data_IF_117642060598
#
_entry.id   IF_117642060598
#
_cell.length_a   1.000
_cell.length_b   1.000
_cell.length_c   1.000
_cell.angle_alpha   90.00
_cell.angle_beta   90.00
_cell.angle_gamma   90.00
#
_symmetry.space_group_name_H-M   'P 1'
#
loop_
_entity.id
_entity.type
_entity.pdbx_description
1 polymer ?
#
# COMPACT_ATOMS: atom_id res chain seq x y z
N UNK A 1 -12.83 -4.86 12.88
CA UNK A 1 -12.40 -4.72 11.48
C UNK A 1 -13.09 -6.35 11.11
N UNK A 2 -12.31 -8.12 11.43
CA UNK A 2 -13.06 -8.76 10.97
C UNK A 2 -14.35 -9.37 11.22
N UNK A 3 -14.64 -9.10 12.54
CA UNK A 3 -16.05 -9.89 13.01
C UNK A 3 -17.40 -9.11 11.79
N UNK A 4 -17.33 -7.77 11.41
CA UNK A 4 -17.68 -7.07 10.58
C UNK A 4 -17.78 -7.44 9.35
N UNK A 5 -16.25 -7.41 8.52
CA UNK A 5 -16.31 -8.20 7.49
C UNK A 5 -17.10 -9.73 6.90
N UNK A 6 -16.61 -10.58 7.95
CA UNK A 6 -17.61 -12.37 8.10
C UNK A 6 -19.00 -11.66 8.68
N UNK A 7 -19.54 -10.76 8.87
CA UNK A 7 -20.71 -10.63 9.15
C UNK A 7 -21.22 -10.44 7.64
N UNK A 8 -21.10 -9.00 7.44
CA UNK A 8 -21.36 -8.91 6.35
C UNK A 8 -21.37 -9.78 5.04
N UNK A 9 -20.57 -10.41 4.85
CA UNK A 9 -20.08 -11.34 3.29
C UNK A 9 -21.44 -12.36 3.88
N UNK A 10 -21.22 -13.43 5.50
CA UNK A 10 -22.02 -13.98 4.71
C UNK A 10 -23.84 -13.64 5.18
N UNK A 11 -23.99 -12.47 5.24
CA UNK A 11 -24.99 -11.75 4.96
C UNK A 11 -25.63 -11.53 3.75
N UNK A 12 -24.72 -10.91 3.16
CA UNK A 12 -24.70 -10.36 1.71
C UNK A 12 -24.65 -11.23 0.25
N UNK A 13 -23.49 -12.27 0.47
CA UNK A 13 -22.33 -13.10 -0.26
C UNK A 13 -22.43 -14.26 -0.29
N UNK A 14 -23.80 -15.13 -0.28
CA UNK A 14 -23.64 -16.17 -0.15
C UNK A 14 -23.00 -17.49 -0.96
N UNK A 15 -22.25 -18.10 -0.58
CA UNK A 15 -21.12 -19.03 -0.84
C UNK A 15 -19.72 -18.81 -0.98
N UNK A 16 -19.67 -17.72 0.14
CA UNK A 16 -17.84 -17.31 0.20
C UNK A 16 -17.73 -18.12 1.53
N UNK A 17 -16.52 -19.20 1.32
CA UNK A 17 -15.64 -19.70 2.17
C UNK A 17 -14.57 -19.06 2.70
N UNK A 18 -14.63 -19.03 4.13
CA UNK A 18 -13.79 -18.68 5.23
C UNK A 18 -12.73 -19.39 5.55
N UNK A 19 -11.14 -18.52 5.89
CA UNK A 19 -10.18 -19.47 6.26
C UNK A 19 -9.68 -18.12 6.77
N UNK A 20 -8.99 -18.45 8.50
CA UNK A 20 -8.15 -17.87 8.85
C UNK A 20 -6.96 -18.30 9.46
N UNK A 21 -5.60 -17.55 9.18
CA UNK A 21 -4.56 -18.54 9.55
C UNK A 21 -3.94 -18.17 10.85
N UNK A 22 -3.26 -18.45 11.51
CA UNK A 22 -2.85 -18.33 12.58
C UNK A 22 -1.89 -17.00 13.43
N UNK A 23 -1.70 -16.40 12.26
CA UNK A 23 -1.23 -15.01 12.44
C UNK A 23 -2.84 -13.86 12.27
N UNK A 24 -3.57 -13.95 12.18
CA UNK A 24 -5.23 -13.87 11.90
C UNK A 24 -5.49 -12.97 10.78
N UNK A 25 -4.72 -13.52 9.71
CA UNK A 25 -5.17 -12.75 8.21
C UNK A 25 -6.56 -13.62 7.81
N UNK A 26 -7.20 -13.19 6.81
CA UNK A 26 -8.89 -13.32 6.58
C UNK A 26 -8.48 -14.08 4.73
N UNK A 27 -8.57 -15.37 4.69
CA UNK A 27 -8.71 -15.27 2.98
C UNK A 27 -10.13 -16.34 3.17
N UNK A 28 -10.63 -15.60 1.82
CA UNK A 28 -12.18 -15.88 1.43
C UNK A 28 -11.98 -15.90 -0.12
N UNK A 29 -12.74 -17.39 -0.41
CA UNK A 29 -12.99 -17.53 -1.81
C UNK A 29 -14.24 -18.07 -2.01
N UNK A 30 -14.57 -17.14 -3.06
CA UNK A 30 -16.31 -17.63 -3.73
C UNK A 30 -15.83 -18.09 -4.95
N UNK A 31 -17.17 -19.52 -5.12
CA UNK A 31 -17.51 -20.21 -6.27
C UNK A 31 -16.45 -21.57 -6.62
N UNK A 32 -16.20 -21.98 -7.61
CA UNK A 32 -15.16 -23.01 -7.86
C UNK A 32 -14.77 -22.79 -9.55
N UNK A 33 -13.53 -22.53 -9.16
CA UNK A 33 -13.10 -22.43 -10.79
C UNK A 33 -11.52 -22.93 -10.78
N UNK A 34 -10.81 -23.26 -11.19
CA UNK A 34 -9.36 -24.03 -11.90
C UNK A 34 -8.17 -22.89 -11.59
N UNK A 35 -9.17 -21.52 -11.88
CA UNK A 35 -7.97 -20.23 -11.72
C UNK A 35 -8.66 -19.40 -11.10
N UNK A 36 -8.34 -18.35 -10.46
CA UNK A 36 -9.13 -17.48 -9.68
C UNK A 36 -8.28 -15.83 -10.05
N UNK A 37 -9.05 -14.25 -10.08
CA UNK A 37 -8.30 -13.17 -9.61
C UNK A 37 -8.31 -13.28 -8.32
N UNK A 38 -7.31 -12.20 -7.75
CA UNK A 38 -7.18 -11.92 -6.09
C UNK A 38 -7.13 -11.06 -5.99
N UNK A 39 -7.85 -10.46 -4.91
CA UNK A 39 -7.99 -9.05 -4.71
C UNK A 39 -6.78 -8.97 -3.00
N UNK A 40 -6.00 -8.30 -2.99
CA UNK A 40 -5.35 -8.28 -1.61
C UNK A 40 -5.38 -6.50 -0.83
N UNK A 41 -6.03 -6.85 0.35
CA UNK A 41 -5.84 -5.49 1.31
C UNK A 41 -5.26 -6.02 2.50
N UNK A 42 -5.46 -4.83 3.47
CA UNK A 42 -4.69 -5.00 5.04
C UNK A 42 -5.98 -4.48 5.94
N UNK A 43 -5.77 -5.24 6.82
CA UNK A 43 -7.62 -4.85 7.94
C UNK A 43 -6.77 -4.23 9.47
N UNK A 44 -6.09 -3.60 9.68
CA UNK A 44 -5.34 -2.44 10.22
C UNK A 44 -5.71 -1.08 9.49
N UNK A 45 -4.78 -0.41 10.41
CA UNK A 45 -4.94 0.98 10.35
C UNK A 45 -3.95 1.84 11.42
N UNK A 46 -3.43 3.35 11.27
CA UNK A 46 -2.70 3.73 12.05
C UNK A 46 -3.68 4.28 13.39
N UNK A 47 -4.77 4.67 13.17
CA UNK A 47 -5.63 5.46 14.00
C UNK A 47 -6.29 4.27 15.11
N UNK A 48 -5.94 4.34 15.84
CA UNK A 48 -6.26 3.61 17.48
C UNK A 48 -7.43 3.89 18.09
N UNK A 49 -7.40 5.26 18.33
CA UNK A 49 -8.89 5.95 19.08
C UNK A 49 -9.93 7.07 18.39
N UNK A 50 -10.70 6.70 18.09
CA UNK A 50 -11.89 7.45 18.30
C UNK A 50 -12.81 7.85 18.79
N UNK A 51 -13.57 9.47 18.96
CA UNK A 51 -14.44 9.61 19.84
C UNK A 51 -15.71 8.76 19.42
N UNK A 52 -16.44 8.75 20.47
CA UNK A 52 -17.49 7.98 21.25
C UNK A 52 -18.97 8.14 19.45
N UNK A 53 -18.61 9.31 19.31
CA UNK A 53 -19.67 10.13 18.86
C UNK A 53 -18.96 10.23 17.20
N UNK A 54 -17.78 9.28 17.17
CA UNK A 54 -17.46 9.74 15.50
C UNK A 54 -18.12 9.22 14.30
N UNK A 55 -18.26 9.49 13.19
CA UNK A 55 -18.80 9.59 11.73
C UNK A 55 -18.57 9.70 10.89
N UNK A 56 -18.28 8.96 9.97
CA UNK A 56 -18.05 8.95 8.75
C UNK A 56 -18.65 9.40 7.91
N UNK A 57 -18.37 11.00 7.47
CA UNK A 57 -19.35 12.26 6.59
C UNK A 57 -18.68 11.98 5.29
N UNK A 58 -20.33 11.69 4.70
CA UNK A 58 -20.44 11.57 2.87
C UNK A 58 -20.96 12.72 2.72
N UNK A 59 -20.07 12.99 1.61
CA UNK A 59 -20.36 14.04 0.71
C UNK A 59 -20.61 14.05 -1.03
N UNK A 60 -21.30 15.13 -2.14
CA UNK A 60 -21.34 14.30 -3.01
C UNK A 60 -19.96 14.17 -3.46
N UNK A 61 -18.78 14.47 -3.22
CA UNK A 61 -17.33 14.66 -3.34
C UNK A 61 -16.37 13.24 -2.72
N UNK A 62 -16.48 13.70 -1.36
CA UNK A 62 -15.47 12.83 -0.83
C UNK A 62 -16.19 12.41 0.78
N UNK A 63 -15.34 11.55 1.58
CA UNK A 63 -15.54 10.55 2.74
C UNK A 63 -14.74 11.06 3.48
N UNK A 64 -15.15 11.53 4.98
CA UNK A 64 -13.73 11.70 5.90
C UNK A 64 -14.57 11.68 7.36
N UNK A 65 -13.72 11.18 8.28
CA UNK A 65 -13.74 11.07 9.75
C UNK A 65 -14.47 12.60 10.13
N UNK A 66 -15.33 12.32 11.14
CA UNK A 66 -15.45 13.66 11.95
C UNK A 66 -16.34 12.98 13.20
N UNK A 67 -15.82 14.25 14.15
CA UNK A 67 -16.32 14.00 15.73
C UNK A 67 -17.57 15.26 16.12
N UNK A 68 -18.90 15.30 15.96
CA UNK A 68 -19.62 16.30 16.35
C UNK A 68 -19.45 17.11 17.33
N UNK A 69 -19.31 16.53 18.44
CA UNK A 69 -18.89 17.01 19.84
C UNK A 69 -17.90 17.77 19.93
N UNK A 70 -16.65 17.08 19.33
CA UNK A 70 -15.45 17.88 19.59
C UNK A 70 -14.98 18.50 18.13
N UNK A 71 -16.11 19.07 17.42
CA UNK A 71 -15.78 19.47 16.27
C UNK A 71 -14.36 19.81 15.21
N UNK A 72 -14.18 18.36 15.38
CA UNK A 72 -13.07 18.37 15.03
C UNK A 72 -13.41 16.88 13.64
N UNK A 73 -11.74 16.78 12.72
CA UNK A 73 -11.86 15.80 12.11
C UNK A 73 -10.88 14.49 12.63
N UNK A 74 -11.47 13.31 12.56
CA UNK A 74 -10.31 11.76 13.03
C UNK A 74 -10.66 11.21 12.04
N UNK A 75 -9.17 10.36 11.83
CA UNK A 75 -8.71 9.70 10.86
C UNK A 75 -9.75 8.69 10.38
N UNK A 76 -9.62 8.56 8.82
CA UNK A 76 -11.52 7.38 8.37
C UNK A 76 -11.22 6.34 8.68
N UNK A 77 -9.78 6.24 8.47
CA UNK A 77 -9.03 4.83 7.83
C UNK A 77 -9.02 4.66 6.76
N UNK A 78 -8.81 5.46 6.01
CA UNK A 78 -9.68 4.90 3.73
C UNK A 78 -8.25 4.07 3.49
N UNK A 79 -6.96 4.49 4.44
CA UNK A 79 -6.27 3.15 4.27
C UNK A 79 -6.23 2.31 5.58
N UNK A 80 -6.35 0.92 5.05
CA UNK A 80 -6.95 0.40 3.63
C UNK A 80 -8.57 -0.22 3.36
N UNK A 81 -9.23 0.81 4.38
CA UNK A 81 -11.17 0.84 4.14
C UNK A 81 -10.98 1.16 2.87
N UNK A 82 -10.22 1.75 1.69
CA UNK A 82 -10.96 1.92 -0.26
C UNK A 82 -10.03 0.57 -0.10
N UNK A 83 -8.87 -0.57 -0.43
CA UNK A 83 -8.99 -1.98 -0.70
C UNK A 83 -9.76 -2.64 -0.10
N UNK A 84 -9.95 -2.58 1.07
CA UNK A 84 -11.19 -3.80 1.31
C UNK A 84 -12.37 -3.67 0.81
N UNK A 85 -12.62 -2.59 0.91
CA UNK A 85 -13.98 -1.90 0.26
C UNK A 85 -14.53 -2.32 -1.27
N UNK A 86 -13.11 -1.87 -2.28
CA UNK A 86 -13.02 -2.07 -3.95
C UNK A 86 -13.48 -4.13 -3.22
N UNK A 87 -12.35 -4.46 -2.71
CA UNK A 87 -12.57 -5.98 -2.88
C UNK A 87 -13.70 -6.57 -2.39
N UNK A 88 -14.48 -6.06 -1.33
CA UNK A 88 -16.13 -6.24 -1.20
C UNK A 88 -16.90 -6.33 -2.63
N UNK A 89 -16.70 -5.25 -2.96
CA UNK A 89 -17.90 -4.84 -4.20
C UNK A 89 -17.57 -5.90 -5.71
N UNK A 90 -15.88 -6.58 -5.82
CA UNK A 90 -15.74 -7.36 -6.55
C UNK A 90 -16.28 -8.98 -6.01
N UNK A 91 -16.36 -9.01 -4.72
CA UNK A 91 -16.56 -10.07 -3.89
C UNK A 91 -18.00 -10.40 -4.43
N UNK A 92 -18.60 -9.13 -4.16
CA UNK A 92 -19.80 -9.19 -4.40
C UNK A 92 -20.35 -9.52 -5.75
N UNK A 93 -19.86 -8.84 -6.82
CA UNK A 93 -19.87 -8.96 -8.48
C UNK A 93 -19.40 -10.38 -9.18
N UNK A 94 -18.40 -10.97 -8.84
CA UNK A 94 -18.02 -11.80 -9.75
C UNK A 94 -17.91 -13.36 -9.08
N UNK A 95 -18.26 -14.49 -9.49
CA UNK A 95 -18.92 -15.90 -9.19
C UNK A 95 -17.92 -16.45 -8.86
N UNK A 96 -16.72 -16.44 -9.45
CA UNK A 96 -15.52 -16.69 -8.72
C UNK A 96 -14.25 -15.80 -8.43
N UNK A 97 -13.75 -15.68 -7.36
CA UNK A 97 -12.62 -14.47 -7.13
C UNK A 97 -12.13 -14.99 -5.65
N UNK A 98 -10.73 -15.08 -5.24
CA UNK A 98 -9.91 -14.77 -3.79
C UNK A 98 -9.95 -13.53 -3.46
N UNK A 99 -10.33 -13.36 -2.58
CA UNK A 99 -9.57 -12.62 -1.85
C UNK A 99 -8.79 -12.41 -0.31
N UNK A 100 -7.69 -11.92 -0.01
CA UNK A 100 -7.26 -12.27 1.28
C UNK A 100 -6.63 -10.95 2.00
N UNK A 101 -7.22 -10.59 3.06
CA UNK A 101 -6.78 -9.74 4.08
C UNK A 101 -5.90 -9.77 4.94
N UNK A 102 -4.78 -8.82 5.06
CA UNK A 102 -3.74 -9.25 6.02
C UNK A 102 -3.86 -8.03 7.16
N UNK A 103 -3.02 -8.62 8.12
CA UNK A 103 -3.46 -7.58 9.76
C UNK A 103 -1.88 -7.27 9.79
N UNK A 104 -1.59 -5.96 10.54
CA UNK A 104 -0.76 -5.53 11.14
C UNK A 104 0.20 -5.29 10.27
N UNK A 105 -0.47 -4.41 8.78
CA UNK A 105 0.36 -4.00 7.38
C UNK A 105 1.26 -2.65 8.21
N UNK A 106 0.79 -1.81 8.49
CA UNK A 106 0.68 -0.86 8.98
C UNK A 106 2.25 -0.66 10.29
N UNK A 107 2.68 -2.05 10.52
CA UNK A 107 4.04 -2.20 11.60
C UNK A 107 4.69 -3.42 10.71
N UNK A 108 4.56 -3.08 9.66
CA UNK A 108 5.28 -4.05 8.91
C UNK A 108 5.61 -5.14 7.97
N UNK A 109 3.84 -4.72 7.28
CA UNK A 109 3.64 -6.48 6.84
C UNK A 109 3.58 -7.74 7.44
N UNK A 110 3.24 -7.67 8.62
CA UNK A 110 3.61 -9.12 9.49
C UNK A 110 2.20 -9.99 8.55
N UNK A 111 1.23 -9.28 8.17
CA UNK A 111 0.68 -10.39 7.74
C UNK A 111 1.11 -10.86 6.89
N UNK A 112 1.10 -10.50 5.31
CA UNK A 112 1.62 -10.40 4.34
C UNK A 112 2.87 -11.88 5.00
N UNK A 113 3.60 -11.16 5.08
CA UNK A 113 5.43 -12.08 5.69
C UNK A 113 4.84 -13.67 5.93
N UNK A 114 3.28 -13.77 6.59
CA UNK A 114 2.92 -14.97 7.41
C UNK A 114 1.94 -15.41 6.58
N UNK A 115 1.73 -15.12 5.44
CA UNK A 115 0.40 -15.51 4.83
C UNK A 115 0.68 -17.08 4.14
N UNK A 116 -0.14 -17.41 3.68
CA UNK A 116 -0.59 -19.07 3.23
C UNK A 116 -0.35 -18.84 1.56
N UNK A 117 0.26 -19.12 1.42
CA UNK A 117 1.27 -18.84 -0.27
C UNK A 117 0.47 -20.08 -0.93
N UNK A 118 -0.27 -20.93 -0.13
CA UNK A 118 -0.78 -22.43 -0.84
C UNK A 118 -1.89 -21.72 -1.20
N UNK A 119 -2.42 -20.29 -0.37
CA UNK A 119 -4.18 -19.95 -1.08
C UNK A 119 -3.39 -18.99 -2.46
N UNK A 120 -2.23 -19.11 -2.88
CA UNK A 120 -2.18 -18.17 -3.74
C UNK A 120 -1.88 -19.22 -5.10
N UNK A 121 -1.64 -20.69 -5.50
CA UNK A 121 -1.38 -21.31 -5.98
C UNK A 121 -2.03 -21.87 -7.41
N UNK A 122 -3.36 -21.45 -7.38
CA UNK A 122 -4.39 -20.99 -8.33
C UNK A 122 -4.88 -19.51 -8.92
N UNK A 123 -4.28 -18.91 -8.86
CA UNK A 123 -4.45 -17.07 -9.13
C UNK A 123 -3.83 -17.02 -10.13
N UNK A 124 -4.25 -15.97 -10.63
CA UNK A 124 -3.96 -15.91 -12.57
C UNK A 124 -3.40 -14.83 -12.28
N UNK A 125 -3.44 -13.99 -11.05
CA UNK A 125 -3.07 -12.74 -11.01
C UNK A 125 -3.04 -12.22 -9.40
N UNK A 126 -2.39 -11.37 -9.00
CA UNK A 126 -2.39 -11.00 -7.45
C UNK A 126 -2.57 -9.28 -7.70
N UNK A 127 -4.01 -8.39 -7.04
CA UNK A 127 -4.19 -6.72 -7.10
C UNK A 127 -4.32 -6.33 -5.60
N UNK A 128 -4.31 -5.41 -5.16
CA UNK A 128 -3.54 -4.99 -4.23
C UNK A 128 -3.93 -3.07 -4.50
N UNK A 129 -5.55 -2.67 -4.12
CA UNK A 129 -5.17 -1.15 -3.78
C UNK A 129 -5.17 -0.67 -2.80
N UNK A 130 -4.12 -0.21 -2.29
CA UNK A 130 -3.13 0.32 -1.45
C UNK A 130 -2.77 0.68 -1.57
N UNK A 131 -2.60 1.86 -2.43
CA UNK A 131 -1.60 3.30 -2.57
C UNK A 131 -2.87 4.56 -2.36
N UNK A 132 -2.13 5.85 -2.05
CA UNK A 132 -2.53 7.47 -2.13
C UNK A 132 -3.30 7.86 -3.43
N UNK A 133 -3.56 8.42 -3.44
CA UNK A 133 -4.11 9.30 -4.68
C UNK A 133 -5.19 8.30 -5.57
N UNK A 134 -4.70 8.73 -7.28
CA UNK A 134 -5.29 7.95 -7.82
C UNK A 134 -4.98 7.44 -9.36
N UNK A 135 -4.10 7.82 -9.39
CA UNK A 135 -2.93 7.41 -10.94
C UNK A 135 -2.01 6.37 -10.94
N UNK A 136 -1.46 5.95 -9.72
CA UNK A 136 -0.09 5.38 -9.28
C UNK A 136 -0.41 3.83 -9.75
N UNK A 137 0.36 3.13 -10.82
CA UNK A 137 0.20 1.72 -10.66
C UNK A 137 1.30 1.39 -10.48
N UNK A 138 1.56 0.33 -9.18
CA UNK A 138 3.32 0.18 -9.16
C UNK A 138 3.67 -1.25 -9.97
N UNK A 139 4.21 -1.20 -10.36
CA UNK A 139 5.04 -2.93 -11.21
C UNK A 139 6.37 -3.15 -10.97
N UNK A 140 6.93 -1.89 -9.99
CA UNK A 140 8.50 -2.49 -9.27
C UNK A 140 8.47 -1.69 -8.30
N UNK A 141 9.12 -2.73 -7.11
CA UNK A 141 9.49 -1.89 -5.93
C UNK A 141 11.05 -2.72 -5.27
N UNK A 142 11.81 -2.04 -5.20
CA UNK A 142 13.38 -1.95 -4.69
C UNK A 142 13.97 -2.71 -5.53
N UNK A 143 14.24 -2.84 -6.71
CA UNK A 143 14.05 -3.17 -7.44
C UNK A 143 13.77 -4.95 -8.14
N UNK A 144 12.92 -5.10 -7.16
CA UNK A 144 11.72 -6.45 -7.61
C UNK A 144 10.68 -6.09 -8.54
N UNK A 145 11.16 -6.62 -9.85
CA UNK A 145 9.93 -6.51 -10.62
C UNK A 145 8.62 -7.70 -10.14
N UNK A 146 7.44 -7.04 -10.12
CA UNK A 146 5.84 -7.57 -9.74
C UNK A 146 4.86 -8.25 -10.91
N UNK A 147 5.60 -7.65 -11.80
CA UNK A 147 4.45 -8.36 -12.85
C UNK A 147 5.40 -8.91 -14.20
N UNK A 148 4.29 -9.39 -14.84
CA UNK A 148 5.10 -9.74 -16.24
C UNK A 148 4.85 -9.01 -17.44
N UNK A 149 5.56 -8.67 -18.81
CA UNK A 149 4.98 -7.45 -19.26
C UNK A 149 4.06 -7.92 -20.08
N UNK A 150 3.60 -9.32 -19.89
CA UNK A 150 2.22 -9.31 -20.87
C UNK A 150 1.15 -9.43 -20.38
N UNK A 151 1.35 -9.34 -18.49
CA UNK A 151 0.31 -8.44 -17.73
C UNK A 151 0.00 -7.32 -17.73
N UNK A 152 1.18 -6.56 -17.59
CA UNK A 152 1.23 -5.01 -17.59
C UNK A 152 0.56 -4.60 -19.17
N UNK A 153 0.72 -5.32 -20.66
CA UNK A 153 0.24 -5.39 -21.33
C UNK A 153 -1.01 -5.20 -22.04
N UNK A 154 -1.82 -6.42 -21.16
CA UNK A 154 -3.07 -6.59 -21.11
C UNK A 154 -3.99 -6.19 -20.17
N UNK A 155 -3.34 -5.45 -19.11
CA UNK A 155 -4.49 -4.47 -18.11
C UNK A 155 -4.73 -2.92 -18.66
N UNK A 156 -4.29 -3.03 -19.29
CA UNK A 156 -4.82 -1.52 -20.05
C UNK A 156 -4.92 -0.19 -19.39
N UNK A 157 -4.50 -0.70 -18.30
CA UNK A 157 -3.84 0.65 -17.21
C UNK A 157 -4.17 2.39 -17.81
N UNK A 158 -3.34 2.45 -19.17
CA UNK A 158 -3.18 3.50 -19.29
C UNK A 158 -4.95 4.50 -19.71
N UNK A 159 -5.73 3.36 -20.22
CA UNK A 159 -7.39 4.06 -20.68
C UNK A 159 -7.97 4.64 -19.40
N UNK A 160 -7.59 3.99 -18.19
CA UNK A 160 -8.12 4.69 -16.95
C UNK A 160 -6.62 5.57 -16.22
N UNK A 161 -6.15 6.32 -16.90
CA UNK A 161 -5.70 7.62 -16.56
C UNK A 161 -4.39 6.98 -15.05
N UNK A 162 -3.83 5.64 -15.71
CA UNK A 162 -2.97 5.26 -14.67
C UNK A 162 -1.64 5.17 -14.98
N UNK A 163 -0.87 5.01 -14.66
CA UNK A 163 0.97 4.96 -14.54
C UNK A 163 1.53 4.55 -14.00
N UNK A 164 2.85 4.02 -14.73
CA UNK A 164 3.77 3.31 -13.87
C UNK A 164 4.73 3.93 -12.64
N UNK A 165 5.36 3.67 -11.69
CA UNK A 165 5.66 4.33 -10.18
C UNK A 165 6.18 3.19 -9.56
N UNK A 166 7.72 3.66 -9.49
CA UNK A 166 8.18 3.28 -8.56
C UNK A 166 7.20 2.64 -6.97
N UNK A 167 7.05 1.92 -6.13
CA UNK A 167 6.65 1.59 -4.87
C UNK A 167 7.75 2.16 -3.53
N UNK A 168 6.91 1.44 -2.83
CA UNK A 168 7.38 1.84 -1.32
C UNK A 168 7.29 0.08 -1.00
N UNK A 169 7.43 -0.38 0.28
CA UNK A 169 7.16 -2.02 0.39
C UNK A 169 5.69 -1.73 0.96
N UNK A 170 5.00 -2.70 0.45
CA UNK A 170 3.50 -3.49 0.51
C UNK A 170 3.42 -4.82 0.62
N UNK A 171 2.37 -4.91 0.99
CA UNK A 171 2.18 -6.31 1.65
C UNK A 171 2.40 -7.10 -0.25
N UNK A 172 2.32 -7.03 -0.90
CA UNK A 172 2.77 -7.59 -2.77
C UNK A 172 4.13 -7.86 -2.61
N UNK A 173 4.84 -6.94 -2.19
CA UNK A 173 6.19 -7.26 -2.42
C UNK A 173 6.74 -8.41 -1.46
N UNK A 174 5.98 -8.31 -0.45
CA UNK A 174 6.39 -9.31 0.88
C UNK A 174 6.01 -10.78 0.29
N UNK A 175 4.67 -10.57 -0.51
CA UNK A 175 4.38 -11.93 -0.70
C UNK A 175 5.53 -12.62 -2.02
N UNK A 176 5.74 -11.45 -2.63
CA UNK A 176 6.62 -11.65 -4.43
C UNK A 176 7.74 -11.75 -3.52
N UNK A 177 8.69 -11.67 -2.67
CA UNK A 177 9.94 -12.09 -2.27
C UNK A 177 9.68 -13.98 -1.50
N UNK A 178 8.44 -13.67 -0.82
CA UNK A 178 8.11 -15.24 -0.60
C UNK A 178 8.02 -16.40 -1.00
N UNK A 179 7.94 -15.68 -2.82
CA UNK A 179 7.56 -16.68 -3.84
C UNK A 179 6.18 -16.73 -4.57
N UNK A 180 5.26 -15.39 -4.47
CA UNK A 180 4.10 -15.69 -5.13
C UNK A 180 5.14 -15.29 -6.93
N UNK A 181 4.01 -16.94 -6.75
CA UNK A 181 4.40 -16.78 -8.43
C UNK A 181 3.67 -16.24 -9.72
N UNK A 182 2.83 -15.74 -9.22
CA UNK A 182 2.31 -14.77 -9.94
C UNK A 182 2.63 -13.41 -10.40
N UNK A 183 2.37 -12.73 -11.41
CA UNK A 183 1.98 -11.07 -11.17
C UNK A 183 1.21 -10.86 -10.14
N UNK A 184 1.57 -9.67 -9.65
CA UNK A 184 1.38 -8.84 -8.59
C UNK A 184 1.26 -7.29 -8.96
N UNK A 185 0.08 -6.13 -9.10
CA UNK A 185 0.46 -4.85 -8.68
C UNK A 185 -0.44 -3.81 -7.57
N UNK A 186 0.41 -3.31 -7.64
CA UNK A 186 -0.24 -2.38 -6.56
C UNK A 186 -0.84 -1.16 -7.46
N UNK A 187 -2.37 -0.11 -6.50
CA UNK A 187 -3.04 1.05 -7.54
C UNK A 187 -3.30 1.38 -6.49
N UNK A 188 -2.92 2.98 -7.35
CA UNK A 188 -4.03 4.46 -6.27
C UNK A 188 -5.45 3.97 -6.11
N UNK A 189 -5.87 3.84 -4.82
CA UNK A 189 -7.11 3.85 -4.37
C UNK A 189 -8.07 4.86 -4.08
N UNK A 190 -7.72 5.95 -4.21
CA UNK A 190 -8.48 6.94 -4.08
C UNK A 190 -8.58 7.89 -2.59
N UNK A 191 -7.76 7.21 -1.27
CA UNK A 191 -7.20 8.03 -0.32
C UNK A 191 -6.67 9.54 -0.44
N UNK A 192 -6.29 9.98 0.46
CA UNK A 192 -5.37 11.34 0.31
C UNK A 192 -4.94 11.60 2.04
N UNK A 193 -3.74 12.58 2.42
CA UNK A 193 -3.40 12.37 3.81
C UNK A 193 -3.98 11.26 4.30
N UNK A 194 -2.71 9.87 4.00
CA UNK A 194 -3.36 8.56 5.19
C UNK A 194 -2.23 9.12 6.62
N UNK A 195 -2.62 8.27 7.33
CA UNK A 195 -2.17 8.43 8.85
C UNK A 195 -2.22 9.57 9.26
N UNK A 196 -3.21 10.69 9.10
CA UNK A 196 -3.44 11.93 9.64
C UNK A 196 -5.16 11.66 10.07
N UNK A 197 -5.18 12.63 10.94
CA UNK A 197 -6.62 13.10 10.75
C UNK A 197 -7.38 14.06 10.20
N UNK A 198 -6.63 14.38 8.75
CA UNK A 198 -7.40 14.49 7.85
C UNK A 198 -7.36 13.83 6.55
N UNK A 199 -7.02 12.33 6.95
CA UNK A 199 -8.15 11.87 5.69
C UNK A 199 -8.87 11.58 5.23
N UNK A 200 -8.79 11.36 4.03
CA UNK A 200 -10.05 11.25 3.33
C UNK A 200 -10.04 10.32 1.79
N UNK A 201 -11.55 10.09 1.72
CA UNK A 201 -11.57 9.29 0.34
C UNK A 201 -12.16 10.38 -0.91
N UNK A 202 -11.87 10.28 -2.30
CA UNK A 202 -12.48 11.08 -3.30
C UNK A 202 -12.94 9.63 -3.86
N UNK A 203 -14.45 9.93 -3.73
CA UNK A 203 -15.31 8.92 -4.52
C UNK A 203 -15.51 8.81 -6.13
N UNK A 204 -14.88 9.85 -6.60
CA UNK A 204 -14.91 9.54 -8.03
C UNK A 204 -12.92 8.74 -8.75
N UNK A 205 -12.42 8.35 -7.48
CA UNK A 205 -10.93 8.03 -7.50
C UNK A 205 -10.76 6.98 -7.13
N UNK A 206 -12.40 6.51 -5.87
CA UNK A 206 -12.01 5.57 -5.47
C UNK A 206 -12.90 4.24 -6.49
N UNK A 207 -13.92 5.10 -7.32
CA UNK A 207 -14.83 4.51 -8.65
C UNK A 207 -13.82 4.31 -9.84
N UNK A 208 -13.09 5.35 -10.16
CA UNK A 208 -11.87 5.03 -11.11
C UNK A 208 -11.45 3.77 -10.63
N UNK A 209 -10.84 3.42 -9.76
CA UNK A 209 -9.82 2.49 -9.38
C UNK A 209 -10.47 1.04 -9.31
N UNK A 210 -12.17 1.02 -8.73
CA UNK A 210 -13.00 -0.02 -8.91
C UNK A 210 -13.09 -0.43 -10.46
N UNK A 211 -13.07 0.80 -10.75
CA UNK A 211 -14.23 0.10 -12.79
C UNK A 211 -12.53 -0.37 -13.64
N UNK A 212 -10.69 -0.05 -12.89
CA UNK A 212 -9.66 -0.72 -13.43
C UNK A 212 -9.81 -2.01 -12.94
N UNK A 213 -9.97 -2.42 -12.11
CA UNK A 213 -9.73 -3.72 -11.08
C UNK A 213 -11.02 -4.77 -11.65
N UNK A 214 -12.08 -3.98 -12.51
CA UNK A 214 -13.14 -4.72 -12.80
C UNK A 214 -12.85 -5.32 -14.11
N UNK A 215 -12.36 -4.09 -14.70
CA UNK A 215 -11.70 -4.15 -16.05
C UNK A 215 -10.44 -5.37 -16.39
N UNK A 216 -9.14 -5.45 -15.32
CA UNK A 216 -8.72 -6.69 -15.17
C UNK A 216 -9.71 -7.77 -15.02
N UNK A 217 -9.79 -7.90 -13.84
CA UNK A 217 -10.65 -9.41 -13.66
C UNK A 217 -11.14 -9.63 -14.70
N UNK A 218 -12.38 -9.03 -16.02
CA UNK A 218 -12.99 -9.16 -16.93
C UNK A 218 -12.14 -9.27 -18.25
N UNK A 219 -11.03 -9.22 -18.17
CA UNK A 219 -10.35 -9.19 -19.21
C UNK A 219 -8.77 -9.90 -19.10
N UNK A 220 -8.57 -10.08 -18.15
CA UNK A 220 -7.14 -10.60 -17.83
C UNK A 220 -7.93 -12.16 -17.67
N UNK A 221 -8.00 -13.17 -18.29
CA UNK A 221 -8.64 -14.74 -18.55
C UNK A 221 -7.55 -15.82 -17.77
N UNK A 222 -6.10 -15.86 -18.81
CA UNK A 222 -5.07 -15.81 -18.83
C UNK A 222 -4.66 -16.54 -17.31
N UNK A 223 -3.51 -17.55 -16.70
CA UNK A 223 -3.10 -16.75 -15.74
C UNK A 223 -1.78 -16.28 -15.93
N UNK A 224 -1.11 -15.18 -15.65
CA UNK A 224 0.40 -14.25 -16.01
C UNK A 224 1.51 -15.09 -14.85
N UNK A 225 2.04 -15.67 -14.97
CA UNK A 225 3.21 -16.44 -14.04
C UNK A 225 4.32 -15.33 -14.29
N UNK A 226 5.29 -14.98 -12.59
CA UNK A 226 5.95 -14.37 -12.52
C UNK A 226 6.94 -14.51 -11.27
N UNK A 227 7.76 -15.37 -11.62
CA UNK A 227 8.82 -15.42 -10.53
C UNK A 227 9.55 -14.26 -10.32
N UNK A 228 10.15 -13.72 -8.69
CA UNK A 228 11.64 -13.47 -8.87
C UNK A 228 12.62 -13.79 -9.06
N UNK A 229 12.94 -13.84 -10.36
CA UNK A 229 14.38 -14.55 -10.09
C UNK A 229 16.02 -14.18 -9.63
N UNK A 230 15.75 -13.32 -8.49
CA UNK A 230 16.87 -12.63 -7.78
C UNK A 230 16.70 -13.11 -6.37
N UNK A 231 15.78 -13.71 -5.81
CA UNK A 231 16.06 -14.10 -4.51
C UNK A 231 16.79 -15.29 -4.39
N UNK A 232 17.90 -15.44 -4.74
CA UNK A 232 18.70 -16.28 -5.05
C UNK A 232 20.13 -16.08 -4.32
N UNK A 233 20.39 -14.73 -4.30
CA UNK A 233 22.01 -14.19 -4.26
C UNK A 233 21.80 -13.00 -2.62
N UNK A 234 20.45 -12.42 -2.34
CA UNK A 234 20.75 -11.40 -1.63
C UNK A 234 20.82 -11.50 -0.26
N UNK A 235 21.78 -12.69 0.53
CA UNK A 235 21.46 -12.51 1.79
C UNK A 235 22.28 -11.92 2.74
N UNK A 236 23.11 -11.04 1.75
CA UNK A 236 23.94 -9.88 2.31
C UNK A 236 24.09 -8.28 1.74
N UNK A 237 22.81 -8.08 1.04
CA UNK A 237 22.01 -6.84 0.84
C UNK A 237 21.32 -5.85 1.74
N UNK A 238 20.48 -6.76 2.32
CA UNK A 238 19.72 -6.36 3.46
C UNK A 238 20.12 -4.86 4.26
N UNK A 239 21.50 -4.85 5.03
CA UNK A 239 21.97 -3.54 5.50
C UNK A 239 21.70 -2.13 4.69
N UNK A 240 21.79 -2.92 3.00
CA UNK A 240 21.65 -1.28 2.44
C UNK A 240 20.88 -1.03 1.81
N UNK A 241 19.47 -2.16 1.64
CA UNK A 241 18.32 -1.47 1.36
C UNK A 241 17.65 -0.89 2.34
N UNK A 242 17.90 -1.43 3.67
CA UNK A 242 17.07 -0.86 4.60
C UNK A 242 17.54 0.61 4.83
N UNK A 243 18.63 0.84 4.57
CA UNK A 243 19.17 2.36 4.90
C UNK A 243 18.53 3.86 4.07
N UNK A 244 18.47 2.44 2.37
CA UNK A 244 17.84 3.67 1.62
C UNK A 244 16.55 3.76 1.97
N UNK A 245 16.11 2.57 2.47
CA UNK A 245 14.09 3.12 2.63
C UNK A 245 13.71 3.62 3.82
N UNK A 246 14.74 3.69 4.65
CA UNK A 246 14.48 4.69 5.69
C UNK A 246 14.94 6.49 5.25
N UNK A 247 15.96 6.33 4.11
CA UNK A 247 16.23 7.82 3.86
C UNK A 247 14.85 8.15 3.00
N UNK A 248 14.52 7.54 2.15
CA UNK A 248 13.08 8.09 1.69
C UNK A 248 11.87 8.12 2.00
N UNK A 249 11.55 7.32 3.64
CA UNK A 249 10.67 7.47 4.39
C UNK A 249 11.16 8.74 4.84
N UNK A 250 12.28 9.04 5.24
CA UNK A 250 12.86 10.41 5.78
C UNK A 250 12.76 12.15 4.91
N UNK A 251 12.34 11.29 3.34
CA UNK A 251 12.53 12.68 2.74
C UNK A 251 11.18 12.78 2.04
N UNK A 252 10.63 11.78 2.85
CA UNK A 252 8.98 12.38 2.59
C UNK A 252 8.02 12.58 4.30
N UNK A 253 8.67 12.22 4.92
CA UNK A 253 8.60 12.83 6.32
C UNK A 253 9.25 13.43 7.49
N UNK A 254 9.86 14.56 6.99
CA UNK A 254 11.19 14.87 7.72
C UNK A 254 11.11 15.19 9.67
N UNK A 255 10.21 15.51 10.36
CA UNK A 255 9.41 15.67 11.19
C UNK A 255 9.98 14.34 11.96
N UNK A 256 10.05 13.14 11.36
CA UNK A 256 9.95 12.01 11.89
C UNK A 256 11.16 11.70 13.15
N UNK A 257 11.20 11.20 14.33
CA UNK A 257 12.00 11.24 15.51
C UNK A 257 12.86 9.52 15.09
N UNK A 258 14.07 9.62 15.47
CA UNK A 258 14.97 8.32 15.66
C UNK A 258 13.80 7.10 16.26
N UNK A 259 13.04 7.89 17.73
CA UNK A 259 12.36 6.63 18.25
C UNK A 259 10.95 6.17 17.64
N UNK A 260 10.52 7.34 16.61
CA UNK A 260 8.83 7.24 15.60
C UNK A 260 9.99 5.90 15.02
N UNK A 261 11.26 6.07 13.93
CA UNK A 261 11.25 4.98 13.31
C UNK A 261 12.03 3.85 13.60
N UNK A 262 12.36 3.59 14.68
CA UNK A 262 12.61 2.26 15.63
C UNK A 262 11.18 1.71 16.05
N UNK A 263 10.24 2.56 16.90
CA UNK A 263 9.13 1.78 17.18
C UNK A 263 8.39 1.50 15.46
N UNK A 264 8.34 2.43 14.46
CA UNK A 264 7.25 1.85 13.41
C UNK A 264 8.20 0.76 12.54
N UNK A 265 9.66 0.46 12.29
CA UNK A 265 10.43 -0.20 11.57
C UNK A 265 11.47 -1.24 11.89
N UNK A 266 11.42 -1.23 13.35
CA UNK A 266 12.01 -1.90 14.27
C UNK A 266 11.90 -3.64 13.79
N UNK A 267 10.77 -3.79 13.23
CA UNK A 267 10.08 -4.91 13.03
C UNK A 267 10.15 -5.54 11.53
N UNK A 268 10.85 -4.43 11.15
CA UNK A 268 10.42 -4.50 9.54
C UNK A 268 12.30 -4.54 9.22
N UNK A 269 13.04 -4.04 10.00
CA UNK A 269 14.52 -4.51 9.60
C UNK A 269 15.11 -5.14 10.82
N UNK A 270 14.92 -6.19 11.16
CA UNK A 270 14.63 -6.91 12.80
C UNK A 270 16.43 -7.27 12.65
N UNK A 271 17.38 -6.89 12.05
CA UNK A 271 18.84 -6.86 12.10
C UNK A 271 19.38 -5.48 11.92
N UNK A 272 18.83 -4.54 12.57
CA UNK A 272 18.99 -3.07 12.54
C UNK A 272 18.83 -2.95 13.94
N UNK A 273 19.48 -2.72 14.92
CA UNK A 273 19.70 -1.93 16.37
C UNK A 273 19.08 -0.62 16.52
N UNK A 274 18.75 -0.11 17.77
CA UNK A 274 18.34 1.31 17.43
C UNK A 274 19.72 2.20 17.19
N UNK A 275 20.56 2.11 17.68
CA UNK A 275 21.69 2.50 17.02
C UNK A 275 21.89 2.75 15.77
N UNK A 276 21.43 1.35 14.96
CA UNK A 276 21.93 1.30 13.45
C UNK A 276 20.18 2.98 12.73
N UNK A 277 19.26 2.97 13.02
CA UNK A 277 18.61 3.53 13.19
C UNK A 277 18.86 4.82 13.13
N UNK A 278 19.56 5.38 14.57
CA UNK A 278 19.79 6.45 15.07
C UNK A 278 20.77 7.05 14.05
N UNK A 279 22.12 6.23 13.41
CA UNK A 279 23.14 6.66 13.03
C UNK A 279 22.35 6.96 10.93
N UNK A 280 21.48 6.40 11.00
CA UNK A 280 20.61 6.20 9.17
C UNK A 280 20.41 7.71 9.34
N UNK A 281 19.45 7.97 10.64
CA UNK A 281 18.86 9.16 10.57
C UNK A 281 19.66 10.65 10.54
N UNK A 282 20.93 10.53 11.50
CA UNK A 282 21.97 11.55 11.63
C UNK A 282 22.42 11.79 10.34
N UNK A 283 23.00 11.10 9.25
CA UNK A 283 23.49 10.59 8.14
C UNK A 283 22.63 11.61 6.97
N UNK A 284 21.21 11.15 7.02
CA UNK A 284 20.60 12.17 6.23
C UNK A 284 20.25 13.19 6.48
N UNK A 285 19.99 13.61 7.96
CA UNK A 285 20.46 15.34 8.61
C UNK A 285 21.01 16.04 8.18
N UNK A 286 22.60 15.08 8.40
CA UNK A 286 23.73 16.22 8.03
C UNK A 286 23.57 16.36 6.48
N UNK A 287 23.29 15.62 5.59
CA UNK A 287 23.52 15.52 4.00
C UNK A 287 22.36 16.40 3.31
N UNK A 288 21.33 16.96 4.42
CA UNK A 288 20.12 17.76 4.11
C UNK A 288 20.71 19.16 4.57
N UNK A 289 21.28 19.19 5.35
CA UNK A 289 21.59 20.51 6.03
C UNK A 289 23.15 21.17 5.23
N UNK A 290 23.82 19.88 4.69
CA UNK A 290 25.00 20.16 4.10
C UNK A 290 24.39 21.18 2.38
N UNK A 291 23.21 20.26 1.81
CA UNK A 291 22.53 20.78 0.37
C UNK A 291 21.77 22.12 1.40
N UNK A 292 21.51 22.50 2.25
CA UNK A 292 20.72 23.55 2.14
C UNK A 292 21.77 24.68 2.36
N UNK A 293 22.89 24.61 3.14
CA UNK A 293 24.20 25.47 3.29
C UNK A 293 24.48 26.08 1.80
N UNK A 294 24.65 24.92 0.98
CA UNK A 294 25.04 25.08 -0.34
C UNK A 294 23.88 25.62 -1.16
N UNK A 295 22.76 25.87 -0.97
CA UNK A 295 21.50 26.22 -2.01
C UNK A 295 21.78 27.92 -1.14
N UNK A 296 22.08 28.03 0.06
CA UNK A 296 22.20 29.30 0.64
C UNK A 296 23.04 30.09 0.12
N UNK A 297 24.90 29.26 0.26
CA UNK A 297 25.77 30.15 -0.85
C UNK A 297 25.38 30.10 -2.07
N UNK A 298 24.99 29.55 -3.06
CA UNK A 298 24.31 29.91 -4.18
C UNK A 298 23.62 31.13 -4.53
N UNK A 299 22.50 31.08 -3.84
CA UNK A 299 21.47 32.11 -3.17
C UNK A 299 21.98 33.92 -2.94
N UNK A 300 23.17 33.30 -1.88
CA UNK A 300 23.67 34.52 -1.94
C UNK A 300 24.81 35.47 -2.96
N UNK A 301 25.29 34.27 -3.81
CA UNK A 301 26.20 34.76 -5.38
C UNK A 301 25.43 35.26 -6.03
N UNK A 302 24.00 34.94 -6.15
CA UNK A 302 22.97 35.47 -7.38
C UNK A 302 22.78 36.98 -6.80
N UNK A 303 22.47 36.99 -5.54
CA UNK A 303 22.10 38.68 -5.40
C UNK A 303 22.81 39.59 -5.62
N UNK A 304 24.36 39.70 -5.50
CA UNK A 304 25.58 40.05 -6.03
C UNK A 304 25.57 40.61 -7.02
N UNK A 305 24.83 39.94 -8.61
CA UNK A 305 24.99 40.19 -9.71
C UNK A 305 23.66 41.34 -10.03
N UNK A 306 23.97 42.47 -9.56
CA UNK A 306 23.09 43.86 -9.48
C UNK A 306 23.68 44.78 -10.73
N UNK A 307 24.10 44.85 -11.59
CA UNK A 307 24.66 46.29 -12.71
C UNK A 307 23.81 47.13 -12.10
N UNK A 308 24.93 48.04 -11.62
CA UNK A 308 24.31 49.72 -11.37
C UNK A 308 24.17 50.54 -12.74
N UNK A 309 23.36 50.76 -13.60
CA UNK A 309 22.61 51.64 -14.55
C UNK A 309 22.90 52.94 -14.00
N UNK A 310 23.53 53.70 -15.17
CA UNK A 310 24.10 55.40 -14.88
C UNK A 310 25.08 55.63 -13.92
#
# INVERSE_FOLDING_TARGET
MKKFIKGYVKKHIPGVTFRSDHVGNLYMIRGNSETYPCIVAHLDQVQREHSKDFKAIETEEIIFGYSPKNRRREGIGADDKNGIWIALKCLEKYECIKVAFFVSEEIGCVGSRNADLGFFEDTRFVIEPDRREYEDLITDISFTSLCSNDFLRDIGFERFGYKEKPGMMTDVLELKERGLGVSCINLSCGYYEPHSDEEFTVKKDLLNCLRLVEHIIENCQSVYPHENLDSGYYNGYYGMDAETEIWDILSCDPNLSVEDLYEMYHTNYPFLEVEDFQRIYNDFNEQMDEEDLWKDMNSKKAVNTKWPWF
#
